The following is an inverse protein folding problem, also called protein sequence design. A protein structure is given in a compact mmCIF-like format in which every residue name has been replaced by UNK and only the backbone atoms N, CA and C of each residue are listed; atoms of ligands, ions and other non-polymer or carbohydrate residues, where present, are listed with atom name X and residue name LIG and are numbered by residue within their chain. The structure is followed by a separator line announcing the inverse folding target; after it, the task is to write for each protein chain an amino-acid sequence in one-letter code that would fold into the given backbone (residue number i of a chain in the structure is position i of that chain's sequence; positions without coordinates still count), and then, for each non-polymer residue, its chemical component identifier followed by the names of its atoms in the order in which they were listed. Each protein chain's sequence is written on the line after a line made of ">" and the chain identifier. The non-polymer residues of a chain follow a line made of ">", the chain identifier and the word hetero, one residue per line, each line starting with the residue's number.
data_IF_376926066067
#
_entry.id   IF_376926066067
#
_cell.length_a   1.000
_cell.length_b   1.000
_cell.length_c   1.000
_cell.angle_alpha   90.00
_cell.angle_beta   90.00
_cell.angle_gamma   90.00
#
_symmetry.space_group_name_H-M   'P 1'
#
loop_
_entity.id
_entity.type
_entity.pdbx_description
1 polymer ?
#
# COMPACT_ATOMS: atom_id res chain seq x y z
N UNK A 1 35.05 51.50 -45.76
CA UNK A 1 34.56 51.64 -44.26
C UNK A 1 33.28 50.48 -44.52
N UNK A 2 33.46 49.66 -43.45
CA UNK A 2 31.99 48.47 -43.60
C UNK A 2 31.68 48.54 -41.82
N UNK A 3 30.28 48.65 -41.79
CA UNK A 3 30.07 48.97 -40.79
C UNK A 3 29.54 47.15 -40.08
N UNK A 4 29.57 46.96 -38.87
CA UNK A 4 29.05 46.24 -37.37
C UNK A 4 27.43 46.47 -37.71
N UNK A 5 27.04 45.01 -37.99
CA UNK A 5 25.62 44.91 -37.22
C UNK A 5 25.55 44.14 -35.90
N UNK A 6 25.19 44.64 -35.00
CA UNK A 6 25.31 43.88 -33.67
C UNK A 6 23.09 43.52 -34.12
N UNK A 7 23.70 41.98 -33.95
CA UNK A 7 22.24 41.38 -33.74
C UNK A 7 21.40 41.54 -32.27
N UNK A 8 20.70 41.59 -31.82
CA UNK A 8 20.32 41.84 -30.17
C UNK A 8 20.42 40.95 -29.92
N UNK A 9 20.51 39.86 -28.36
CA UNK A 9 20.36 38.86 -27.85
C UNK A 9 19.16 38.68 -27.34
N UNK A 10 18.53 37.28 -27.90
CA UNK A 10 17.17 37.11 -27.32
C UNK A 10 17.03 36.97 -25.67
N UNK A 11 16.53 37.50 -24.79
CA UNK A 11 16.51 37.27 -24.01
C UNK A 11 15.85 36.23 -23.75
N UNK A 12 16.14 34.98 -23.04
CA UNK A 12 15.71 33.97 -23.11
C UNK A 12 14.87 34.32 -21.64
N UNK A 13 13.55 34.55 -21.65
CA UNK A 13 12.29 34.43 -20.43
C UNK A 13 12.56 33.38 -19.83
N UNK A 14 12.98 33.57 -18.73
CA UNK A 14 13.27 32.46 -17.88
C UNK A 14 11.88 32.12 -17.38
N UNK A 15 10.73 31.19 -17.36
CA UNK A 15 9.84 31.11 -16.64
C UNK A 15 9.77 30.98 -15.55
N UNK A 16 9.14 31.26 -14.47
CA UNK A 16 9.22 30.92 -13.31
C UNK A 16 8.79 29.87 -12.81
N UNK A 17 9.88 28.96 -12.54
CA UNK A 17 9.36 27.70 -11.87
C UNK A 17 8.76 27.46 -10.48
N UNK A 18 7.69 26.96 -11.14
CA UNK A 18 6.44 26.97 -9.62
C UNK A 18 6.80 26.09 -8.92
N UNK A 19 7.63 26.85 -7.84
CA UNK A 19 7.92 25.97 -6.65
C UNK A 19 6.94 25.03 -6.47
N UNK A 20 6.44 23.85 -6.36
CA UNK A 20 5.50 23.14 -6.31
C UNK A 20 5.68 23.10 -4.41
N UNK A 21 4.56 23.59 -3.87
CA UNK A 21 4.46 23.61 -2.46
C UNK A 21 4.39 22.40 -1.69
N UNK A 22 5.19 21.35 -1.69
CA UNK A 22 4.92 20.05 -0.72
C UNK A 22 4.00 20.21 0.14
N UNK A 23 3.11 20.22 0.10
CA UNK A 23 2.12 20.00 1.38
C UNK A 23 1.89 18.31 2.17
N UNK A 24 2.78 17.59 2.01
CA UNK A 24 2.93 16.29 2.41
C UNK A 24 4.27 15.67 2.08
N UNK A 25 4.69 15.20 3.21
CA UNK A 25 6.16 14.31 3.34
C UNK A 25 6.16 12.93 3.86
N UNK A 26 6.88 12.08 3.44
CA UNK A 26 6.42 10.78 4.28
C UNK A 26 7.72 11.11 5.87
N UNK A 27 7.37 10.60 6.43
CA UNK A 27 8.44 10.41 7.51
C UNK A 27 9.20 8.92 7.53
N UNK A 28 10.49 8.94 7.69
CA UNK A 28 10.86 8.00 8.78
C UNK A 28 11.28 8.10 10.08
N UNK A 29 10.82 6.82 10.72
CA UNK A 29 11.26 6.45 11.89
C UNK A 29 12.68 5.48 12.35
N UNK A 30 13.61 5.66 12.43
CA UNK A 30 14.46 4.26 12.93
C UNK A 30 13.91 3.56 13.78
N UNK A 31 14.27 2.73 13.23
CA UNK A 31 13.58 1.19 14.12
C UNK A 31 14.01 1.27 15.76
N UNK A 32 15.31 1.65 15.67
CA UNK A 32 15.71 2.04 17.37
C UNK A 32 14.93 2.79 18.00
N UNK A 33 14.68 3.87 17.01
CA UNK A 33 14.20 4.75 18.02
C UNK A 33 12.58 4.99 18.29
N UNK A 34 12.12 4.16 17.81
CA UNK A 34 10.03 4.10 17.45
C UNK A 34 9.84 3.85 19.23
N UNK A 35 10.69 3.19 20.02
CA UNK A 35 10.52 2.98 21.51
C UNK A 35 10.65 3.77 22.42
N UNK A 36 11.03 5.16 22.16
CA UNK A 36 11.53 6.28 22.45
C UNK A 36 10.96 7.37 22.13
N UNK A 37 9.96 7.28 20.67
CA UNK A 37 9.92 8.79 20.06
C UNK A 37 8.95 9.40 20.86
N UNK A 38 9.76 10.52 20.68
CA UNK A 38 8.71 12.40 21.43
C UNK A 38 7.60 12.31 20.54
N UNK A 39 6.31 11.98 20.62
CA UNK A 39 5.69 12.01 19.78
C UNK A 39 4.53 13.91 20.19
N UNK A 40 4.68 14.78 19.37
CA UNK A 40 3.89 16.19 19.22
C UNK A 40 2.67 15.38 19.42
N UNK A 41 2.05 16.57 20.33
CA UNK A 41 0.36 16.84 20.29
C UNK A 41 -0.20 17.14 19.00
N UNK A 42 0.00 16.55 17.63
CA UNK A 42 -0.35 17.16 16.62
C UNK A 42 -1.02 15.65 15.97
N UNK A 43 -2.04 16.02 15.65
CA UNK A 43 -1.85 14.64 14.40
C UNK A 43 -1.60 14.40 13.13
N UNK A 44 -1.14 13.58 12.71
CA UNK A 44 -0.06 13.14 11.97
C UNK A 44 -1.05 12.99 10.32
N UNK A 45 -2.58 12.99 10.40
CA UNK A 45 -3.01 12.73 9.30
C UNK A 45 -3.51 14.42 9.17
N UNK A 46 -3.86 15.32 9.65
CA UNK A 46 -4.17 16.60 8.87
C UNK A 46 -3.12 17.71 10.04
N UNK A 47 -2.39 17.48 10.92
CA UNK A 47 -2.09 18.29 11.55
C UNK A 47 -3.08 19.17 12.11
N UNK A 48 -4.45 18.69 13.08
CA UNK A 48 -5.03 19.54 13.82
C UNK A 48 -4.29 19.09 15.66
N UNK A 49 -4.66 20.46 16.34
CA UNK A 49 -4.06 20.43 17.59
C UNK A 49 -4.77 19.34 18.79
N UNK A 50 -6.27 18.81 18.55
CA UNK A 50 -6.54 17.75 19.35
C UNK A 50 -6.80 16.50 18.48
N UNK A 51 -5.45 15.85 18.60
CA UNK A 51 -5.23 14.48 18.34
C UNK A 51 -6.11 13.94 19.08
N UNK A 52 -6.91 12.45 18.09
CA UNK A 52 -7.03 11.35 19.20
C UNK A 52 -6.13 10.55 19.23
N UNK A 53 -5.62 9.65 20.42
CA UNK A 53 -4.53 8.46 20.23
C UNK A 53 -5.50 7.12 19.76
N UNK A 54 -4.73 6.46 18.73
CA UNK A 54 -5.56 5.50 18.68
C UNK A 54 -3.77 4.28 18.11
N UNK A 55 -4.46 3.10 18.46
CA UNK A 55 -3.26 1.92 18.09
C UNK A 55 -3.41 1.43 16.69
N UNK A 56 -2.23 2.25 15.99
CA UNK A 56 -2.10 1.92 14.23
C UNK A 56 -1.62 0.54 14.41
N UNK A 57 -1.95 -0.53 13.69
CA UNK A 57 -1.49 -1.91 13.65
C UNK A 57 -0.12 -1.74 12.47
N UNK A 58 1.08 -1.91 12.85
CA UNK A 58 1.89 -1.68 11.97
C UNK A 58 2.34 -4.12 11.72
N UNK A 59 1.99 -4.52 10.99
CA UNK A 59 2.46 -5.54 10.69
C UNK A 59 0.99 -6.81 11.42
N UNK A 60 1.68 -7.85 12.04
CA UNK A 60 1.03 -8.90 12.58
C UNK A 60 0.83 -8.98 13.84
N UNK A 61 1.40 -8.74 14.90
CA UNK A 61 1.75 -8.53 16.12
C UNK A 61 2.29 -7.05 16.81
N UNK A 62 2.50 -6.41 16.35
CA UNK A 62 3.07 -4.79 16.58
C UNK A 62 1.79 -3.74 15.80
N UNK A 63 1.42 -3.30 16.98
CA UNK A 63 0.80 -1.49 17.19
C UNK A 63 1.78 -0.56 17.09
N UNK A 64 1.57 0.50 16.59
CA UNK A 64 2.17 2.23 17.37
C UNK A 64 1.36 3.16 17.43
N UNK A 65 1.12 3.46 18.95
CA UNK A 65 0.09 4.62 19.41
C UNK A 65 0.58 5.66 18.50
N UNK A 66 -0.40 6.48 17.56
CA UNK A 66 0.14 7.70 16.89
C UNK A 66 -1.35 8.49 17.58
N UNK A 67 -0.88 9.90 17.02
CA UNK A 67 -2.25 11.03 17.25
C UNK A 67 -2.61 10.98 15.63
N UNK A 68 -3.95 10.80 15.71
CA UNK A 68 -5.17 10.92 14.21
C UNK A 68 -5.95 12.18 14.66
N UNK A 69 -6.51 12.05 13.61
CA UNK A 69 -7.91 13.05 13.39
C UNK A 69 -9.05 11.88 13.91
N UNK A 70 -9.94 12.76 14.21
CA UNK A 70 -11.00 11.51 15.28
C UNK A 70 -11.87 10.91 13.57
N UNK A 71 -11.46 11.16 12.81
CA UNK A 71 -12.19 10.30 11.34
C UNK A 71 -11.60 9.29 10.90
N UNK A 72 -10.48 9.34 11.19
CA UNK A 72 -9.39 8.11 10.66
C UNK A 72 -8.77 7.50 11.98
N UNK A 73 -8.86 8.07 13.41
CA UNK A 73 -8.98 6.97 14.60
C UNK A 73 -10.31 6.21 14.40
N UNK A 74 -11.32 6.84 14.14
CA UNK A 74 -12.52 5.71 13.98
C UNK A 74 -12.34 4.78 12.86
N UNK A 75 -11.50 5.05 11.76
CA UNK A 75 -11.66 4.28 10.56
C UNK A 75 -10.78 3.18 11.17
N UNK A 76 -9.46 3.45 12.05
CA UNK A 76 -8.47 2.81 12.64
C UNK A 76 -9.36 1.42 13.14
N UNK A 77 -9.93 2.04 14.56
CA UNK A 77 -10.64 1.48 15.27
C UNK A 77 -11.50 0.25 14.88
N UNK A 78 -12.37 0.61 13.80
CA UNK A 78 -13.08 -0.25 12.67
C UNK A 78 -12.31 -1.54 11.97
N UNK A 79 -11.19 -1.01 11.75
CA UNK A 79 -9.99 -1.73 11.17
C UNK A 79 -9.73 -2.76 11.92
N UNK A 80 -8.92 -2.41 13.21
CA UNK A 80 -8.75 -3.23 14.02
C UNK A 80 -9.91 -4.34 14.62
N UNK A 81 -11.07 -3.90 14.62
CA UNK A 81 -11.82 -4.64 14.84
C UNK A 81 -12.35 -5.98 14.05
N UNK A 82 -12.73 -5.69 12.71
CA UNK A 82 -12.51 -6.24 11.90
C UNK A 82 -11.50 -6.93 10.96
N UNK A 83 -10.26 -6.91 11.31
CA UNK A 83 -9.04 -7.56 10.87
C UNK A 83 -9.05 -9.02 11.34
N UNK A 84 -9.70 -9.53 12.45
CA UNK A 84 -9.53 -10.88 12.96
C UNK A 84 -10.65 -11.94 11.81
N UNK A 85 -11.98 -11.17 11.55
CA UNK A 85 -12.80 -11.53 10.63
C UNK A 85 -12.50 -11.49 9.26
N UNK A 86 -11.14 -11.26 8.42
CA UNK A 86 -10.98 -11.10 7.58
C UNK A 86 -10.17 -12.58 7.59
N UNK A 87 -8.89 -12.67 8.41
CA UNK A 87 -8.62 -14.08 8.49
C UNK A 87 -9.19 -14.95 8.51
N UNK A 88 -10.38 -14.68 9.23
CA UNK A 88 -10.94 -16.00 8.94
C UNK A 88 -12.05 -16.48 8.18
N UNK A 89 -12.33 -15.45 7.55
CA UNK A 89 -13.09 -15.39 6.32
C UNK A 89 -11.95 -16.15 4.92
N UNK A 90 -10.56 -15.30 5.00
CA UNK A 90 -9.47 -15.97 4.12
C UNK A 90 -9.09 -17.69 4.46
N UNK A 91 -9.47 -17.52 5.65
CA UNK A 91 -8.78 -19.07 6.31
C UNK A 91 -10.54 -20.05 6.03
N UNK A 92 -11.78 -19.86 6.23
CA UNK A 92 -13.00 -20.72 5.32
C UNK A 92 -12.73 -20.30 3.96
N UNK A 93 -12.03 -19.79 3.01
CA UNK A 93 -12.45 -20.03 2.04
C UNK A 93 -11.52 -21.12 1.15
N UNK A 94 -10.97 -21.45 2.06
CA UNK A 94 -9.44 -22.38 1.40
C UNK A 94 -10.73 -23.94 1.42
N UNK A 95 -11.19 -24.06 2.59
CA UNK A 95 -11.70 -25.44 2.97
C UNK A 95 -13.19 -25.28 1.90
N UNK A 96 -13.85 -23.90 1.79
CA UNK A 96 -15.05 -23.63 1.10
C UNK A 96 -14.65 -24.23 -0.18
N UNK A 97 -13.42 -23.99 -0.99
CA UNK A 97 -13.08 -23.67 -2.26
C UNK A 97 -13.01 -25.76 -2.56
N UNK A 98 -12.19 -26.18 -1.38
CA UNK A 98 -12.18 -27.57 -1.69
C UNK A 98 -13.42 -28.48 -1.32
N UNK A 99 -14.41 -27.91 -0.77
CA UNK A 99 -15.61 -28.68 -0.32
C UNK A 99 -15.95 -28.67 -1.97
N UNK A 100 -16.34 -27.40 -2.38
CA UNK A 100 -16.72 -27.15 -3.83
C UNK A 100 -16.00 -27.66 -4.90
N UNK A 101 -14.91 -28.10 -4.82
CA UNK A 101 -14.31 -28.87 -6.62
C UNK A 101 -14.50 -30.49 -6.02
N UNK A 102 -14.75 -30.39 -4.77
CA UNK A 102 -14.30 -32.55 -4.76
C UNK A 102 -15.83 -33.15 -4.15
N UNK A 103 -16.41 -32.09 -3.64
CA UNK A 103 -17.90 -32.58 -3.22
C UNK A 103 -19.30 -32.71 -3.95
N UNK A 104 -20.18 -33.61 -3.99
CA UNK A 104 -21.52 -33.41 -4.87
C UNK A 104 -22.37 -32.64 -3.40
N UNK A 105 -22.36 -31.55 -3.64
CA UNK A 105 -22.93 -30.32 -2.70
C UNK A 105 -24.72 -30.22 -3.17
N UNK A 106 -25.66 -29.95 -2.11
CA UNK A 106 -26.39 -29.66 -2.94
C UNK A 106 -26.37 -27.81 -3.34
N UNK A 107 -27.57 -27.42 -4.00
CA UNK A 107 -27.02 -26.37 -4.82
C UNK A 107 -26.96 -25.19 -3.36
N UNK A 108 -27.92 -25.05 -2.51
CA UNK A 108 -27.98 -24.53 -1.32
C UNK A 108 -26.34 -24.17 -0.83
N UNK A 109 -25.83 -25.33 -0.69
CA UNK A 109 -24.00 -25.27 0.28
C UNK A 109 -23.26 -24.98 -0.69
N UNK A 110 -23.92 -25.31 -2.05
CA UNK A 110 -22.90 -24.52 -3.33
C UNK A 110 -22.82 -23.04 -3.24
N UNK A 111 -24.22 -22.42 -2.97
CA UNK A 111 -24.24 -20.79 -3.13
C UNK A 111 -23.42 -20.65 -1.82
N UNK A 112 -23.28 -21.14 -0.81
CA UNK A 112 -22.79 -20.60 0.36
C UNK A 112 -21.42 -20.16 0.27
N UNK A 113 -20.75 -21.62 -0.29
CA UNK A 113 -19.62 -22.09 -0.82
C UNK A 113 -18.68 -20.68 -1.72
N UNK A 114 -19.66 -20.31 -2.82
CA UNK A 114 -19.57 -19.26 -3.46
C UNK A 114 -19.10 -17.74 -2.84
N UNK A 115 -20.26 -17.59 -1.77
CA UNK A 115 -20.46 -16.64 -1.20
C UNK A 115 -19.36 -16.47 0.08
N UNK A 116 -18.62 -17.20 0.12
CA UNK A 116 -17.26 -17.28 1.47
C UNK A 116 -16.19 -16.93 0.81
N UNK A 117 -16.53 -17.77 -0.81
CA UNK A 117 -15.12 -16.79 -1.38
C UNK A 117 -15.25 -15.56 -2.27
N UNK A 118 -16.53 -15.09 -2.40
CA UNK A 118 -16.50 -13.71 -2.61
C UNK A 118 -16.45 -13.05 -2.47
N UNK A 119 -16.35 -13.26 -0.50
CA UNK A 119 -16.55 -12.48 0.43
C UNK A 119 -15.02 -12.38 0.91
N UNK A 120 -13.84 -13.39 0.66
CA UNK A 120 -12.51 -12.44 0.23
C UNK A 120 -12.11 -10.89 -0.30
N UNK A 121 -12.06 -10.90 -1.82
CA UNK A 121 -11.79 -9.94 -2.50
C UNK A 121 -12.56 -8.78 -1.87
N UNK A 122 -13.86 -9.13 -1.87
CA UNK A 122 -14.64 -7.94 -0.63
C UNK A 122 -14.22 -7.26 0.22
N UNK A 123 -14.10 -8.23 1.16
CA UNK A 123 -13.31 -7.95 2.80
C UNK A 123 -11.80 -7.38 2.77
N UNK A 124 -10.93 -7.71 1.25
CA UNK A 124 -9.53 -6.98 1.44
C UNK A 124 -9.88 -5.92 0.72
N UNK A 125 -10.79 -5.27 -0.33
CA UNK A 125 -11.70 -4.00 -0.63
C UNK A 125 -11.65 -2.83 0.26
N UNK A 126 -12.77 -3.68 1.32
CA UNK A 126 -13.38 -2.83 2.47
C UNK A 126 -12.15 -2.48 3.11
N UNK A 127 -10.74 -3.16 3.63
CA UNK A 127 -9.45 -2.64 4.23
C UNK A 127 -8.82 -1.67 3.33
N UNK A 128 -8.86 -2.37 2.38
CA UNK A 128 -7.86 -1.06 1.38
C UNK A 128 -8.85 0.26 1.58
N UNK A 129 -9.97 0.75 1.34
CA UNK A 129 -10.64 1.71 1.35
C UNK A 129 -10.28 2.38 2.94
N UNK A 130 -10.41 1.63 4.11
CA UNK A 130 -9.94 2.04 5.28
C UNK A 130 -9.46 2.23 5.96
N UNK A 131 -8.16 1.87 5.53
CA UNK A 131 -6.96 2.36 5.56
C UNK A 131 -5.98 2.76 4.18
N UNK A 132 -6.85 4.03 3.83
CA UNK A 132 -6.26 4.48 2.58
C UNK A 132 -5.23 5.28 3.06
N UNK A 133 -3.65 5.35 3.17
CA UNK A 133 -2.82 6.22 2.96
C UNK A 133 -2.88 6.61 4.88
N UNK A 134 -3.31 5.72 5.57
CA UNK A 134 -3.51 5.48 7.16
C UNK A 134 -2.30 4.87 7.90
N UNK A 135 -1.87 3.37 7.31
CA UNK A 135 -0.72 2.68 8.05
C UNK A 135 0.58 3.13 7.90
N UNK A 136 1.20 3.70 9.13
CA UNK A 136 2.72 3.64 9.23
C UNK A 136 3.12 2.04 8.85
N UNK A 137 4.25 1.72 7.87
CA UNK A 137 4.80 0.42 7.64
C UNK A 137 6.06 0.02 7.91
N UNK A 138 6.61 -0.87 7.95
CA UNK A 138 8.07 -1.00 8.53
C UNK A 138 8.69 -1.16 7.16
N UNK A 139 9.67 -0.90 6.64
CA UNK A 139 9.94 -0.88 5.86
C UNK A 139 11.66 -2.10 5.99
N UNK A 140 12.15 -2.53 4.79
CA UNK A 140 13.01 -3.83 4.52
C UNK A 140 14.08 -3.72 6.23
N UNK A 141 14.38 -2.92 6.54
CA UNK A 141 15.28 -2.24 7.34
C UNK A 141 14.83 -1.63 8.86
N UNK A 142 13.91 -2.34 8.97
CA UNK A 142 12.93 -2.32 10.15
C UNK A 142 12.59 -0.80 10.70
N UNK A 143 13.35 0.11 9.93
CA UNK A 143 12.76 1.70 10.04
C UNK A 143 10.90 1.69 9.94
N UNK A 144 9.96 2.33 10.96
CA UNK A 144 9.08 2.64 10.40
C UNK A 144 8.70 4.24 9.53
N UNK A 145 7.96 3.95 8.53
CA UNK A 145 7.69 4.57 7.48
C UNK A 145 6.05 5.43 8.06
N UNK A 146 6.00 6.64 7.65
CA UNK A 146 4.84 6.86 8.42
C UNK A 146 4.19 8.03 6.84
N UNK A 147 3.69 7.70 5.80
CA UNK A 147 3.19 8.12 4.70
C UNK A 147 2.25 9.58 4.89
N UNK A 148 2.71 10.49 3.81
CA UNK A 148 1.68 11.30 3.94
C UNK A 148 1.32 12.23 4.86
N UNK A 149 2.38 12.33 6.11
CA UNK A 149 2.60 14.04 6.85
C UNK A 149 2.45 14.84 6.68
N UNK A 150 1.56 15.72 7.17
CA UNK A 150 1.24 17.56 7.00
C UNK A 150 3.09 18.00 7.33
N UNK A 151 3.70 18.91 5.95
CA UNK A 151 4.70 19.29 5.95
C UNK A 151 5.28 19.77 7.81
N UNK A 152 4.31 20.53 8.42
CA UNK A 152 4.43 21.18 9.44
C UNK A 152 4.26 20.42 10.69
N UNK A 153 3.83 19.24 10.84
CA UNK A 153 3.75 18.10 11.38
C UNK A 153 5.00 17.28 11.07
N UNK A 154 5.62 17.17 10.31
CA UNK A 154 7.04 16.23 9.98
C UNK A 154 8.05 17.49 10.78
N UNK A 155 8.06 18.33 10.27
CA UNK A 155 8.68 19.32 10.99
C UNK A 155 8.85 19.55 12.68
N UNK A 156 7.98 19.84 13.29
CA UNK A 156 7.59 19.65 14.60
C UNK A 156 8.14 17.88 15.21
N UNK A 157 8.12 16.56 14.26
CA UNK A 157 8.46 15.55 14.52
C UNK A 157 10.02 15.80 14.59
N UNK A 158 10.52 15.79 13.79
CA UNK A 158 11.74 16.09 13.36
C UNK A 158 12.70 16.73 14.81
N UNK A 159 12.34 18.14 15.00
CA UNK A 159 13.04 18.90 15.81
C UNK A 159 12.86 18.13 17.33
N UNK A 160 12.04 17.32 17.52
CA UNK A 160 11.86 16.65 18.87
C UNK A 160 12.34 15.64 18.94
N UNK A 161 12.60 14.96 17.53
CA UNK A 161 13.79 13.22 17.44
C UNK A 161 14.73 13.61 17.10
N UNK A 162 15.65 13.70 17.19
CA UNK A 162 17.03 13.76 16.30
C UNK A 162 17.33 12.22 15.58
N UNK A 163 17.14 12.01 14.63
CA UNK A 163 17.14 11.04 14.08
C UNK A 163 16.01 10.64 13.08
N UNK A 164 14.92 11.15 13.53
CA UNK A 164 13.62 11.04 12.33
C UNK A 164 14.12 11.90 11.25
N UNK A 165 13.84 11.45 10.32
CA UNK A 165 13.92 12.33 8.82
C UNK A 165 12.72 11.84 8.05
N UNK A 166 12.47 13.25 6.98
CA UNK A 166 11.60 13.44 5.98
C UNK A 166 12.19 12.84 4.78
N UNK A 167 11.29 12.22 3.72
CA UNK A 167 11.47 12.03 2.29
C UNK A 167 10.48 11.96 1.27
N UNK A 168 10.63 13.18 0.07
CA UNK A 168 9.74 13.04 -0.83
C UNK A 168 10.16 11.78 -1.77
N UNK A 169 10.76 11.17 -2.00
CA UNK A 169 11.05 9.77 -2.65
C UNK A 169 9.48 8.81 -2.29
N UNK A 170 9.19 8.20 -2.97
CA UNK A 170 8.20 7.54 -2.99
C UNK A 170 8.41 5.97 -2.02
N UNK A 171 7.32 5.29 -1.01
CA UNK A 171 7.70 4.56 -0.41
C UNK A 171 8.23 3.40 -0.79
N UNK A 172 9.41 2.91 -0.38
CA UNK A 172 9.88 1.30 -0.92
C UNK A 172 8.77 0.41 -0.60
N UNK A 173 8.35 -0.10 -1.35
CA UNK A 173 7.05 -1.50 -1.67
C UNK A 173 7.47 -2.52 -0.72
N UNK A 174 6.64 -3.10 0.14
CA UNK A 174 6.52 -3.82 1.28
C UNK A 174 7.57 -5.26 1.16
N UNK A 175 7.44 -5.76 -0.25
CA UNK A 175 8.27 -6.90 -0.33
C UNK A 175 9.25 -7.06 -1.19
N UNK A 176 10.59 -7.28 -1.55
CA UNK A 176 11.24 -7.24 -2.86
C UNK A 176 10.85 -7.82 -4.17
N UNK A 177 11.56 -7.15 -5.28
CA UNK A 177 10.91 -7.26 -6.91
C UNK A 177 11.20 -9.33 -6.92
N UNK A 178 11.55 -10.01 -6.59
CA UNK A 178 11.79 -11.21 -6.97
C UNK A 178 10.71 -11.97 -6.26
N UNK A 179 9.94 -11.48 -5.05
CA UNK A 179 8.83 -11.77 -4.69
C UNK A 179 7.70 -11.52 -5.26
N UNK A 180 7.78 -10.56 -6.21
CA UNK A 180 6.68 -10.09 -6.53
C UNK A 180 6.52 -10.93 -8.46
N UNK A 181 7.92 -10.62 -8.88
CA UNK A 181 8.18 -11.64 -10.04
C UNK A 181 8.12 -12.87 -9.53
N UNK A 182 7.91 -13.75 -8.64
CA UNK A 182 8.02 -15.33 -8.36
C UNK A 182 6.60 -15.39 -7.64
N UNK A 183 5.63 -14.09 -7.49
CA UNK A 183 4.05 -14.55 -7.72
C UNK A 183 3.79 -14.16 -9.09
N UNK A 184 4.04 -13.36 -10.19
CA UNK A 184 3.84 -13.22 -11.22
C UNK A 184 4.17 -14.28 -12.02
N UNK A 185 5.28 -15.04 -11.99
CA UNK A 185 5.80 -15.83 -12.95
C UNK A 185 4.96 -17.70 -12.28
N UNK A 186 4.32 -17.86 -11.27
CA UNK A 186 3.79 -18.91 -10.31
C UNK A 186 1.83 -18.31 -10.69
N UNK A 187 1.29 -17.54 -10.97
CA UNK A 187 0.14 -17.58 -10.87
C UNK A 187 -0.52 -17.41 -12.10
N UNK A 188 0.52 -16.51 -12.62
CA UNK A 188 0.20 -16.18 -14.70
C UNK A 188 0.39 -17.55 -15.18
N UNK A 189 1.12 -18.51 -15.21
CA UNK A 189 1.03 -19.98 -16.37
C UNK A 189 0.17 -21.05 -15.40
N UNK A 190 -0.03 -20.89 -13.73
CA UNK A 190 -1.25 -22.19 -13.37
C UNK A 190 -2.21 -21.34 -14.04
N UNK A 191 -2.65 -20.15 -13.78
CA UNK A 191 -3.78 -19.69 -14.53
C UNK A 191 -4.56 -20.42 -15.76
N UNK A 192 -3.10 -20.13 -17.06
CA UNK A 192 -2.97 -20.67 -18.18
C UNK A 192 -3.37 -22.34 -18.31
N UNK A 193 -2.17 -23.15 -17.48
CA UNK A 193 -2.24 -24.35 -17.34
C UNK A 193 -3.84 -24.69 -17.04
N UNK A 194 -4.69 -24.10 -15.65
CA UNK A 194 -5.71 -24.70 -15.35
C UNK A 194 -7.34 -24.14 -16.77
N UNK A 195 -6.84 -23.11 -17.20
CA UNK A 195 -7.88 -22.73 -18.43
C UNK A 195 -7.83 -23.91 -19.40
N UNK A 196 -6.42 -24.58 -19.68
CA UNK A 196 -5.86 -25.30 -21.05
C UNK A 196 -6.49 -27.00 -20.45
N UNK A 197 -6.59 -27.48 -19.36
CA UNK A 197 -6.61 -28.62 -18.42
C UNK A 197 -8.20 -28.56 -18.83
N UNK A 198 -8.92 -27.54 -18.31
CA UNK A 198 -10.66 -27.32 -18.63
C UNK A 198 -10.46 -27.47 -20.08
N UNK A 199 -10.65 -26.95 -21.01
CA UNK A 199 -10.62 -26.94 -21.97
C UNK A 199 -10.59 -28.62 -22.36
N UNK A 200 -9.93 -29.53 -22.06
CA UNK A 200 -9.77 -30.33 -22.32
C UNK A 200 -10.72 -31.53 -21.68
N UNK A 201 -11.15 -31.63 -20.64
CA UNK A 201 -11.66 -32.17 -19.50
C UNK A 201 -13.36 -32.42 -19.23
N UNK A 202 -13.76 -31.44 -20.00
CA UNK A 202 -15.18 -32.01 -20.27
C UNK A 202 -16.33 -31.81 -18.87
N UNK A 203 -15.84 -31.05 -17.85
CA UNK A 203 -16.29 -31.06 -16.49
C UNK A 203 -16.82 -30.03 -16.43
N UNK A 204 -18.30 -30.30 -16.51
CA UNK A 204 -19.15 -28.84 -16.18
C UNK A 204 -19.15 -27.87 -15.18
N UNK A 205 -18.42 -28.22 -13.76
CA UNK A 205 -18.32 -27.19 -12.72
C UNK A 205 -18.06 -26.06 -13.25
N UNK A 206 -18.03 -25.29 -14.33
CA UNK A 206 -17.92 -24.39 -15.32
C UNK A 206 -17.60 -22.86 -14.20
N UNK A 207 -18.88 -22.85 -13.52
CA UNK A 207 -19.23 -21.25 -12.90
C UNK A 207 -18.09 -21.17 -11.63
N UNK A 208 -17.39 -22.11 -11.12
CA UNK A 208 -16.11 -21.98 -10.06
C UNK A 208 -15.09 -21.60 -10.63
N UNK A 209 -14.58 -21.99 -11.77
CA UNK A 209 -13.40 -22.30 -12.46
C UNK A 209 -13.54 -21.40 -13.21
N UNK A 210 -14.44 -20.53 -14.14
CA UNK A 210 -14.37 -19.32 -15.00
C UNK A 210 -14.85 -18.39 -13.81
N UNK A 211 -14.43 -18.48 -12.54
CA UNK A 211 -14.09 -17.07 -11.83
C UNK A 211 -12.79 -17.41 -10.97
N UNK A 212 -12.76 -18.65 -10.88
CA UNK A 212 -10.71 -18.33 -10.17
C UNK A 212 -9.76 -18.54 -11.07
N UNK A 213 -9.94 -18.57 -12.49
CA UNK A 213 -9.59 -18.12 -13.64
C UNK A 213 -8.86 -17.08 -13.81
N UNK A 214 -10.01 -16.19 -14.05
CA UNK A 214 -9.95 -14.53 -14.10
C UNK A 214 -9.43 -13.75 -12.78
N UNK A 215 -9.40 -14.28 -11.59
CA UNK A 215 -8.77 -14.48 -10.27
C UNK A 215 -7.59 -14.56 -10.34
N UNK A 216 -6.98 -15.57 -10.35
CA UNK A 216 -5.40 -15.81 -10.88
C UNK A 216 -5.04 -15.08 -11.49
N UNK A 217 -5.58 -14.71 -12.95
CA UNK A 217 -4.98 -14.26 -13.74
C UNK A 217 -4.96 -12.90 -13.22
N UNK A 218 -5.55 -12.06 -12.73
CA UNK A 218 -5.97 -10.83 -12.35
C UNK A 218 -4.68 -10.50 -11.44
N UNK A 219 -4.99 -11.56 -10.38
CA UNK A 219 -4.01 -11.18 -9.04
C UNK A 219 -2.30 -11.27 -9.64
N UNK A 220 -2.31 -12.31 -10.86
CA UNK A 220 -1.26 -12.35 -11.52
C UNK A 220 -0.15 -11.33 -11.96
N UNK A 221 -1.24 -10.15 -13.07
CA UNK A 221 -1.44 -9.13 -13.64
C UNK A 221 -1.07 -7.94 -12.34
N UNK A 222 -2.01 -8.10 -11.26
CA UNK A 222 -1.75 -7.26 -10.10
C UNK A 222 -0.14 -7.03 -9.62
N UNK A 223 0.21 -8.53 -9.49
CA UNK A 223 1.75 -8.66 -8.79
C UNK A 223 2.60 -8.23 -10.12
N UNK A 224 2.37 -8.52 -11.32
CA UNK A 224 3.17 -8.05 -12.61
C UNK A 224 3.45 -6.33 -12.32
N UNK A 225 2.40 -5.75 -12.06
CA UNK A 225 2.28 -4.21 -12.03
C UNK A 225 3.28 -3.78 -11.15
N UNK A 226 3.21 -4.52 -9.89
CA UNK A 226 3.83 -4.36 -8.83
C UNK A 226 5.35 -4.79 -8.78
N UNK A 227 5.76 -5.16 -10.00
CA UNK A 227 6.99 -5.18 -10.33
C UNK A 227 7.15 -3.94 -10.85
N UNK A 228 9.14 -3.83 -10.19
CA UNK A 228 9.31 -2.37 -10.31
C UNK A 228 9.83 -2.22 -11.78
N UNK A 229 9.51 -0.98 -12.34
CA UNK A 229 10.75 -0.27 -13.58
C UNK A 229 11.94 0.04 -12.94
N UNK A 230 13.18 -0.09 -13.33
CA UNK A 230 14.13 0.49 -12.49
C UNK A 230 14.07 1.80 -12.81
N UNK A 231 13.45 2.56 -11.05
CA UNK A 231 14.11 3.97 -11.45
C UNK A 231 15.54 5.11 -11.38
N UNK A 232 15.36 5.20 -12.84
CA UNK A 232 16.78 6.28 -13.25
C UNK A 232 16.85 7.50 -12.96
N UNK A 233 16.74 7.51 -12.00
CA UNK A 233 16.42 9.36 -11.17
C UNK A 233 16.91 9.28 -9.79
N UNK A 234 17.68 10.36 -9.66
CA UNK A 234 18.47 10.58 -8.66
C UNK A 234 17.51 11.22 -7.17
N UNK A 235 17.10 10.46 -6.09
CA UNK A 235 16.53 10.92 -5.09
C UNK A 235 17.21 11.83 -4.16
N UNK A 236 16.14 12.80 -4.29
CA UNK A 236 16.36 14.00 -3.58
C UNK A 236 16.55 13.11 -1.66
N UNK A 237 17.63 12.70 -1.34
CA UNK A 237 17.79 11.97 -0.18
C UNK A 237 16.96 12.18 0.59
N UNK A 238 16.70 13.72 1.39
CA UNK A 238 16.41 14.63 2.60
C UNK A 238 15.98 15.36 2.71
N UNK A 239 15.05 15.76 3.31
CA UNK A 239 14.21 17.16 3.63
C UNK A 239 14.67 18.20 4.72
N UNK A 240 14.78 19.23 4.82
CA UNK A 240 14.98 20.05 3.68
C UNK A 240 16.77 19.55 3.39
N UNK A 241 16.93 20.12 1.57
CA UNK A 241 18.28 19.79 1.00
C UNK A 241 19.37 20.51 1.74
N UNK A 242 19.77 19.77 2.50
CA UNK A 242 21.50 20.24 2.83
C UNK A 242 21.75 20.50 4.50
N UNK A 243 21.00 20.03 4.99
CA UNK A 243 21.94 20.33 6.44
C UNK A 243 22.22 18.96 6.66
#
# INVERSE_FOLDING_TARGET
>A
MAGRRRRPGSDSVRRPRTIKVIKRIDLIVPAGLVAGLRIPSLSVTDGSSEPVWADVPVGWRRSVRLPLDDRSARSVRRYVGLRPWILLISLLAVPAWLILVYADLPRTARLIAHAVIFMVPVSQLCMHFLMRGLPPFPTQNGDLRIPRVPVEVAHAWIGSNPGVSATACPAPRARPRRFYVGWALTLVPVSIGLALWMANNGREDAILLWMLVPALFTVGIVMALRIPTPVSGRAVRTWPPGV
#
